data_IF_969185848286
#
_entry.id   IF_969185848286
#
_cell.length_a   1.000
_cell.length_b   1.000
_cell.length_c   1.000
_cell.angle_alpha   90.00
_cell.angle_beta   90.00
_cell.angle_gamma   90.00
#
_symmetry.space_group_name_H-M   'P 1'
#
loop_
_entity.id
_entity.type
_entity.pdbx_description
1 polymer ?
#
# COMPACT_ATOMS: atom_id res chain seq x y z
N UNK A 1 8.41 -21.65 3.95
CA UNK A 1 9.01 -20.59 3.70
C UNK A 1 8.06 -19.75 2.61
N UNK A 2 8.70 -20.68 1.39
CA UNK A 2 8.04 -20.28 -0.49
C UNK A 2 6.70 -20.52 -0.60
N UNK A 3 6.05 -20.83 0.11
CA UNK A 3 4.14 -20.59 -0.06
C UNK A 3 3.62 -19.22 0.02
N UNK A 4 4.15 -18.98 1.52
CA UNK A 4 3.99 -17.23 1.70
C UNK A 4 4.45 -16.14 0.76
N UNK A 5 5.77 -16.66 0.70
CA UNK A 5 6.38 -15.59 -0.15
C UNK A 5 5.88 -15.79 -1.45
N UNK A 6 5.94 -16.55 -2.08
CA UNK A 6 5.27 -16.46 -3.85
C UNK A 6 3.32 -16.41 -3.48
N UNK A 7 2.85 -16.34 -2.42
CA UNK A 7 1.64 -15.61 -2.47
C UNK A 7 1.46 -14.03 -2.02
N UNK A 8 2.39 -13.68 -1.53
CA UNK A 8 2.73 -12.04 -1.54
C UNK A 8 3.16 -11.73 -2.77
N UNK A 9 3.99 -11.94 -3.54
CA UNK A 9 4.71 -12.06 -4.62
C UNK A 9 3.92 -11.73 -5.79
N UNK A 10 2.48 -12.78 -5.87
CA UNK A 10 0.98 -12.94 -6.31
C UNK A 10 0.12 -11.78 -6.25
N UNK A 11 0.08 -11.42 -4.97
CA UNK A 11 -0.43 -9.93 -4.38
C UNK A 11 -0.34 -8.91 -4.79
N UNK A 12 1.24 -8.56 -4.76
CA UNK A 12 2.03 -7.43 -5.71
C UNK A 12 1.94 -7.37 -6.94
N UNK A 13 2.26 -8.24 -7.42
CA UNK A 13 2.24 -8.48 -8.94
C UNK A 13 0.85 -8.10 -9.62
N UNK A 14 -0.71 -8.83 -8.58
CA UNK A 14 -1.85 -8.70 -9.40
C UNK A 14 -1.76 -6.93 -9.06
N UNK A 15 -1.88 -6.66 -7.43
CA UNK A 15 -2.08 -5.24 -7.67
C UNK A 15 -1.55 -3.76 -8.28
N UNK A 16 -0.20 -4.49 -9.08
CA UNK A 16 0.28 -3.64 -9.97
C UNK A 16 -0.45 -3.83 -11.62
N UNK A 17 -1.10 -4.80 -11.57
CA UNK A 17 -1.53 -5.16 -13.38
C UNK A 17 -3.15 -4.71 -13.23
N UNK A 18 -3.63 -4.75 -11.67
CA UNK A 18 -4.97 -4.42 -12.36
C UNK A 18 -5.93 -3.01 -12.16
N UNK A 19 -6.67 -2.34 -12.92
CA UNK A 19 -6.73 -1.07 -13.32
C UNK A 19 -7.58 -0.27 -11.71
N UNK A 20 -7.90 -0.83 -11.06
CA UNK A 20 -8.43 -0.09 -9.94
C UNK A 20 -8.61 -0.68 -8.89
N UNK A 21 -9.03 -0.67 -7.64
CA UNK A 21 -9.52 -0.83 -6.45
C UNK A 21 -10.53 -2.03 -6.35
N UNK A 22 -11.48 -1.74 -7.00
CA UNK A 22 -12.69 -2.70 -7.09
C UNK A 22 -12.53 -3.83 -7.50
N UNK A 23 -11.37 -4.27 -8.97
CA UNK A 23 -10.76 -4.95 -9.71
C UNK A 23 -10.03 -5.23 -8.66
N UNK A 24 -9.06 -5.31 -7.97
CA UNK A 24 -8.04 -6.14 -7.20
C UNK A 24 -8.91 -6.71 -6.04
N UNK A 25 -10.48 -5.61 -5.52
CA UNK A 25 -11.21 -6.65 -4.14
C UNK A 25 -11.77 -8.17 -4.87
N UNK A 26 -12.21 -8.03 -6.25
CA UNK A 26 -13.10 -8.66 -6.47
C UNK A 26 -11.91 -9.98 -6.76
N UNK A 27 -10.77 -9.81 -7.34
CA UNK A 27 -9.48 -10.88 -7.07
C UNK A 27 -9.21 -11.50 -6.07
N UNK A 28 -9.00 -10.09 -5.04
CA UNK A 28 -8.58 -10.72 -3.57
C UNK A 28 -10.07 -11.67 -2.54
N UNK A 29 -11.29 -11.14 -3.11
CA UNK A 29 -12.16 -12.06 -2.36
C UNK A 29 -11.91 -13.72 -2.75
N UNK A 30 -11.24 -14.13 -4.35
CA UNK A 30 -11.23 -15.53 -4.36
C UNK A 30 -9.63 -15.93 -4.09
N UNK A 31 -8.95 -15.20 -3.69
CA UNK A 31 -7.25 -15.86 -3.38
C UNK A 31 -7.64 -15.70 -1.64
N UNK A 32 -8.00 -14.68 -0.74
CA UNK A 32 -8.17 -14.90 0.65
C UNK A 32 -8.36 -15.94 0.98
N UNK A 33 -9.45 -17.03 0.66
CA UNK A 33 -10.19 -17.97 1.49
C UNK A 33 -9.36 -18.97 1.37
N UNK A 34 -8.47 -19.17 0.09
CA UNK A 34 -7.93 -20.74 -0.48
C UNK A 34 -6.02 -20.10 0.49
N UNK A 35 -5.89 -18.94 1.15
CA UNK A 35 -5.00 -19.04 2.41
C UNK A 35 -5.18 -19.46 3.62
N UNK A 36 -6.40 -19.47 4.27
CA UNK A 36 -6.53 -20.54 5.24
C UNK A 36 -6.57 -21.74 4.93
N UNK A 37 -5.35 -21.92 3.96
CA UNK A 37 -4.94 -23.62 4.15
C UNK A 37 -3.55 -23.73 4.32
N UNK A 38 -3.05 -22.40 4.30
CA UNK A 38 -1.55 -21.97 5.37
C UNK A 38 -1.68 -22.63 6.37
N UNK A 39 -1.26 -23.51 7.31
CA UNK A 39 -0.81 -23.98 8.15
C UNK A 39 -0.57 -22.97 9.54
N UNK A 40 -0.04 -22.22 8.98
CA UNK A 40 0.59 -20.68 9.82
C UNK A 40 -0.30 -19.75 10.16
N UNK A 41 -1.12 -19.51 11.04
CA UNK A 41 -1.48 -18.20 11.03
C UNK A 41 -1.11 -16.51 10.79
N UNK A 42 0.22 -16.65 10.92
CA UNK A 42 1.09 -15.57 10.79
C UNK A 42 1.11 -15.19 9.64
N UNK A 43 0.89 -16.17 8.87
CA UNK A 43 1.27 -16.23 7.42
C UNK A 43 -0.21 -15.44 6.82
N UNK A 44 -0.63 -15.67 7.21
CA UNK A 44 -2.47 -15.66 6.73
C UNK A 44 -3.07 -14.58 6.84
N UNK A 45 -2.62 -14.42 8.48
CA UNK A 45 -2.72 -12.28 9.02
C UNK A 45 -1.54 -11.59 7.93
N UNK A 46 -0.52 -11.74 8.19
CA UNK A 46 -0.09 -11.54 6.83
C UNK A 46 -0.33 -11.09 5.77
N UNK A 47 -0.54 -11.80 4.70
CA UNK A 47 -1.61 -11.78 3.43
C UNK A 47 -2.75 -10.33 3.72
N UNK A 48 -3.15 -10.87 4.36
CA UNK A 48 -4.10 -10.18 4.71
C UNK A 48 -4.26 -8.62 5.04
N UNK A 49 -3.15 -8.27 6.09
CA UNK A 49 -2.78 -7.06 5.66
C UNK A 49 -1.97 -6.26 4.29
N UNK A 50 -1.25 -7.19 3.45
CA UNK A 50 -0.33 -6.90 2.45
C UNK A 50 -1.78 -6.47 1.58
N UNK A 51 -2.75 -7.10 1.53
CA UNK A 51 -3.92 -7.12 0.57
C UNK A 51 -4.78 -5.55 1.04
N UNK A 52 -4.82 -5.61 2.10
CA UNK A 52 -5.27 -4.33 2.98
C UNK A 52 -4.45 -3.11 2.51
N UNK A 53 -3.09 -3.38 2.77
CA UNK A 53 -2.04 -2.31 2.31
C UNK A 53 -2.40 -1.79 0.84
N UNK A 54 -2.53 -2.77 0.13
CA UNK A 54 -2.70 -2.74 -1.82
C UNK A 54 -3.93 -1.91 -1.67
N UNK A 55 -4.69 -2.44 -1.45
CA UNK A 55 -6.23 -1.68 -1.25
C UNK A 55 -6.27 -0.54 -1.23
N UNK A 56 -5.49 0.61 0.05
CA UNK A 56 -5.37 1.77 0.11
C UNK A 56 -4.60 2.53 -0.83
N UNK A 57 -3.70 1.81 -1.32
CA UNK A 57 -2.80 2.64 -2.36
C UNK A 57 -3.30 2.39 -3.82
N UNK A 58 -4.07 1.67 -4.06
CA UNK A 58 -4.86 1.55 -5.21
C UNK A 58 -5.91 2.68 -5.18
N UNK A 59 -6.87 2.72 -4.21
CA UNK A 59 -7.67 3.95 -3.98
C UNK A 59 -6.92 5.34 -3.78
N UNK A 60 -5.68 5.42 -3.32
CA UNK A 60 -4.84 6.93 -3.28
C UNK A 60 -4.33 6.54 -5.13
N UNK A 61 -4.21 6.19 -5.78
CA UNK A 61 -3.91 5.45 -7.11
C UNK A 61 -5.32 6.68 -7.74
N UNK A 62 -6.74 6.68 -7.71
CA UNK A 62 -7.80 6.60 -8.39
C UNK A 62 -8.13 8.23 -7.17
N UNK A 63 -7.15 9.08 -6.72
CA UNK A 63 -7.19 10.07 -6.40
C UNK A 63 -7.81 10.41 -4.98
N UNK A 64 -7.95 9.13 -4.61
CA UNK A 64 -8.23 9.11 -2.85
C UNK A 64 -6.77 9.71 -1.80
N UNK A 65 -7.24 10.76 -1.13
CA UNK A 65 -6.34 11.47 -0.10
C UNK A 65 -6.35 10.71 1.38
N UNK A 66 -5.53 9.62 1.86
CA UNK A 66 -5.64 8.97 2.84
C UNK A 66 -5.43 10.13 3.79
N UNK A 67 -6.19 9.51 5.21
CA UNK A 67 -6.40 10.52 6.43
C UNK A 67 -5.13 9.82 7.21
N UNK A 68 -4.47 11.09 8.08
CA UNK A 68 -3.56 10.15 9.45
C UNK A 68 -3.91 9.03 9.76
N UNK A 69 -5.16 8.32 10.02
CA UNK A 69 -5.55 7.23 10.40
C UNK A 69 -5.93 5.92 9.58
N UNK A 70 -6.33 6.33 8.39
CA UNK A 70 -6.27 5.27 7.45
C UNK A 70 -4.52 4.74 6.96
N UNK A 71 -3.87 5.78 7.55
CA UNK A 71 -2.28 5.71 6.52
C UNK A 71 -1.64 4.98 8.30
N UNK A 72 -2.63 5.13 9.38
CA UNK A 72 -2.11 3.96 10.45
C UNK A 72 -1.88 2.93 10.43
N UNK A 73 -3.09 2.36 9.79
CA UNK A 73 -3.43 0.87 9.71
C UNK A 73 -2.56 0.63 8.28
N UNK A 74 -1.89 0.63 7.61
CA UNK A 74 -1.07 0.64 6.46
C UNK A 74 0.82 0.49 7.28
N UNK A 75 1.10 -0.83 6.51
CA UNK A 75 2.21 -1.11 7.10
C UNK A 75 3.25 -0.23 7.12
N UNK A 76 4.37 -0.49 7.60
CA UNK A 76 5.26 0.80 7.40
C UNK A 76 6.23 0.46 6.07
N UNK A 77 6.28 -0.59 5.16
CA UNK A 77 6.31 -0.67 3.96
C UNK A 77 5.38 -0.15 3.27
N UNK A 78 4.03 0.41 3.23
CA UNK A 78 3.20 0.62 2.17
C UNK A 78 3.11 2.34 2.42
N UNK A 79 3.43 2.66 3.66
CA UNK A 79 3.76 4.19 4.02
C UNK A 79 4.65 4.56 3.48
N UNK A 80 5.86 3.98 3.35
CA UNK A 80 7.27 4.31 2.73
C UNK A 80 6.86 4.18 1.10
N UNK A 81 6.19 2.99 0.55
CA UNK A 81 5.88 3.14 -0.92
C UNK A 81 5.11 4.12 -1.25
N UNK A 82 4.08 4.41 -0.68
CA UNK A 82 3.35 5.46 -0.91
C UNK A 82 4.46 7.03 -0.81
N UNK A 83 5.26 7.03 -0.18
CA UNK A 83 5.85 8.43 0.52
C UNK A 83 7.08 8.31 -0.95
N UNK A 84 7.45 7.18 -1.46
CA UNK A 84 8.26 6.60 -2.98
C UNK A 84 7.75 6.88 -4.36
N UNK A 85 6.65 6.67 -3.88
CA UNK A 85 5.91 6.52 -5.49
C UNK A 85 4.55 7.32 -5.58
N UNK A 86 4.02 7.87 -4.87
CA UNK A 86 2.56 9.09 -4.91
C UNK A 86 3.51 10.22 -5.58
N UNK A 87 2.30 10.38 -6.80
CA UNK A 87 2.36 11.81 -7.18
C UNK A 87 1.63 13.14 -7.13
N UNK A 88 0.68 12.64 -6.19
CA UNK A 88 -0.16 13.29 -5.67
C UNK A 88 0.71 14.18 -4.43
N UNK A 89 0.70 15.81 -4.50
CA UNK A 89 1.28 16.13 -3.18
C UNK A 89 0.52 16.02 -1.74
N UNK A 90 -0.88 16.52 -1.89
CA UNK A 90 -1.92 15.98 -0.69
C UNK A 90 -1.07 15.17 -0.09
N UNK A 91 -1.47 13.51 -0.44
CA UNK A 91 -1.20 12.79 -0.19
C UNK A 91 0.73 12.25 0.26
N UNK A 92 1.41 13.01 -0.26
CA UNK A 92 2.84 13.58 0.19
C UNK A 92 2.57 14.29 1.65
N UNK A 93 1.95 15.15 1.45
CA UNK A 93 1.63 15.65 2.84
C UNK A 93 1.21 15.11 4.37
N UNK A 94 0.61 14.19 3.99
CA UNK A 94 -0.42 13.44 4.73
C UNK A 94 0.65 12.42 5.38
N UNK A 95 1.74 11.59 4.60
CA UNK A 95 2.70 10.60 4.88
C UNK A 95 3.93 12.25 5.32
N UNK A 96 4.23 12.89 5.26
CA UNK A 96 5.45 13.43 5.72
C UNK A 96 4.92 14.02 7.14
N UNK A 97 3.54 13.96 7.84
CA UNK A 97 2.79 14.86 8.71
C UNK A 97 2.71 13.44 9.67
N UNK A 98 2.48 12.54 8.70
CA UNK A 98 1.53 11.25 10.15
C UNK A 98 2.27 9.99 9.90
N UNK A 99 2.95 9.87 8.75
CA UNK A 99 3.76 8.22 8.75
C UNK A 99 4.74 7.67 9.92
N UNK A 100 4.62 6.85 10.36
CA UNK A 100 5.81 6.27 11.82
C UNK A 100 7.07 6.61 11.66
N UNK A 101 7.69 6.41 10.75
CA UNK A 101 9.22 6.76 10.86
C UNK A 101 9.67 7.64 10.08
N UNK A 102 10.75 8.32 11.08
CA UNK A 102 11.21 9.57 10.49
C UNK A 102 11.65 9.52 8.73
N UNK A 103 12.24 8.70 8.52
CA UNK A 103 12.87 8.04 6.78
C UNK A 103 11.59 8.44 6.17
N UNK A 104 10.51 7.30 6.44
CA UNK A 104 9.27 7.99 5.78
C UNK A 104 8.91 9.03 5.63
N UNK A 105 8.32 10.04 6.58
CA UNK A 105 8.13 11.10 6.62
C UNK A 105 9.17 12.07 5.86
N UNK A 106 10.54 12.10 6.10
CA UNK A 106 11.31 12.67 5.56
C UNK A 106 11.68 12.61 3.62
N UNK A 107 11.42 11.14 3.50
CA UNK A 107 11.38 11.07 1.70
C UNK A 107 10.20 11.89 1.48
N UNK A 108 8.90 11.62 1.98
CA UNK A 108 7.26 12.00 1.53
C UNK A 108 7.87 13.86 1.65
N UNK A 109 8.67 14.54 2.26
CA UNK A 109 8.86 15.99 2.68
C UNK A 109 9.67 16.31 1.05
N UNK A 110 10.87 15.68 1.36
CA UNK A 110 11.58 15.96 -0.26
C UNK A 110 11.37 15.97 -1.47
N UNK A 111 9.90 15.12 -1.41
CA UNK A 111 9.29 14.60 -2.94
C UNK A 111 7.99 15.68 -2.91
N UNK A 112 7.34 15.92 -1.97
CA UNK A 112 6.54 16.95 -1.78
C UNK A 112 7.04 18.62 -2.44
N UNK A 113 8.41 18.83 -1.74
CA UNK A 113 9.21 20.08 -2.81
C UNK A 113 10.09 19.92 -3.80
N UNK A 114 10.10 18.70 -4.30
CA UNK A 114 10.77 18.74 -5.79
C UNK A 114 10.09 19.56 -6.66
N UNK A 115 10.71 19.78 -7.79
CA UNK A 115 10.63 20.41 -8.91
C UNK A 115 9.52 19.39 -9.64
N UNK A 116 9.73 18.33 -10.03
CA UNK A 116 8.82 17.67 -11.00
C UNK A 116 7.78 17.52 -10.21
N UNK A 117 7.20 17.61 -9.13
CA UNK A 117 5.88 17.59 -8.31
C UNK A 117 5.49 19.12 -8.62
N UNK A 118 6.21 20.17 -8.80
CA UNK A 118 5.91 21.84 -8.94
C UNK A 118 5.18 21.56 -10.15
N UNK A 119 5.24 20.95 -11.20
CA UNK A 119 5.21 21.81 -12.54
C UNK A 119 3.70 21.07 -12.98
N UNK A 120 2.92 20.60 -12.46
CA UNK A 120 1.68 19.82 -12.25
C UNK A 120 0.72 20.75 -11.24
#
# INVERSE_FOLDING_TARGET
MAAKTAVVALVDKTAYEVAGPEEFRRWADGVLPETERLKTAAFREFIRRRVDDWLLCLTVKDGHVPTPDELAEVTDWMQRHLAEFSTSRAVLAVVAGSARTKKTRNIAKNRANSRELRAE
#
